data_IF_107918134750
#
_entry.id   IF_107918134750
#
_cell.length_a   1.000
_cell.length_b   1.000
_cell.length_c   1.000
_cell.angle_alpha   90.00
_cell.angle_beta   90.00
_cell.angle_gamma   90.00
#
_symmetry.space_group_name_H-M   'P 1'
#
loop_
_entity.id
_entity.type
_entity.pdbx_description
1 polymer ?
#
# COMPACT_ATOMS: atom_id res chain seq x y z
N UNK A 1 -33.53 8.70 28.98
CA UNK A 1 -33.37 7.99 28.10
C UNK A 1 -32.22 8.67 27.39
N UNK A 2 -30.90 8.18 27.51
CA UNK A 2 -29.47 8.67 26.71
C UNK A 2 -29.65 7.85 25.82
N UNK A 3 -29.76 8.53 23.97
CA UNK A 3 -29.56 8.24 23.23
C UNK A 3 -28.16 7.92 23.02
N UNK A 4 -27.26 7.39 23.07
CA UNK A 4 -26.08 7.08 22.12
C UNK A 4 -25.65 7.33 21.07
N UNK A 5 -25.38 8.14 20.05
CA UNK A 5 -24.88 8.43 18.99
C UNK A 5 -24.05 7.48 18.97
N UNK A 6 -23.49 6.73 17.87
CA UNK A 6 -22.50 5.79 17.22
C UNK A 6 -21.99 6.66 15.96
N UNK A 7 -20.86 7.59 16.49
CA UNK A 7 -19.97 8.13 15.07
C UNK A 7 -19.80 6.65 14.58
N UNK A 8 -19.81 7.05 13.60
CA UNK A 8 -19.19 5.99 12.20
C UNK A 8 -17.77 5.87 12.61
N UNK A 9 -17.40 4.32 12.65
CA UNK A 9 -15.38 4.53 12.46
C UNK A 9 -15.57 5.16 10.95
N UNK A 10 -14.88 6.53 10.91
CA UNK A 10 -14.36 6.64 9.64
C UNK A 10 -12.96 5.73 9.81
N UNK A 11 -13.27 4.68 8.76
CA UNK A 11 -12.18 3.93 7.86
C UNK A 11 -11.38 4.70 7.12
N UNK A 12 -10.38 5.37 7.24
CA UNK A 12 -10.02 6.52 6.43
C UNK A 12 -8.66 5.74 5.79
N UNK A 13 -9.55 6.31 4.66
CA UNK A 13 -8.84 5.83 3.22
C UNK A 13 -7.62 6.52 3.57
N UNK A 14 -6.22 6.19 3.50
CA UNK A 14 -4.93 6.29 3.38
C UNK A 14 -4.18 5.73 2.22
N UNK A 15 -3.49 7.06 2.31
CA UNK A 15 -2.62 7.11 0.91
C UNK A 15 -0.83 6.64 1.39
N UNK A 16 0.15 5.62 0.87
CA UNK A 16 1.34 5.12 0.87
C UNK A 16 1.63 6.15 -0.40
N UNK A 17 2.59 6.75 -0.43
CA UNK A 17 3.51 7.44 -1.60
C UNK A 17 4.69 7.45 -1.31
N UNK A 18 5.75 6.98 -2.28
CA UNK A 18 6.73 7.06 -2.17
C UNK A 18 7.96 6.92 -3.43
N UNK A 19 9.35 7.11 -3.18
CA UNK A 19 10.13 7.24 -4.75
C UNK A 19 11.39 5.74 -4.88
N UNK A 20 11.59 5.16 -5.52
CA UNK A 20 12.18 4.13 -5.37
C UNK A 20 13.28 4.41 -6.70
N UNK A 21 14.25 3.34 -6.28
CA UNK A 21 15.09 3.48 -7.90
C UNK A 21 15.51 1.84 -7.62
N UNK A 22 15.32 1.13 -8.60
CA UNK A 22 15.86 -0.38 -8.76
C UNK A 22 17.62 -0.53 -9.60
N UNK A 23 18.43 -1.21 -9.00
CA UNK A 23 20.16 -1.44 -9.38
C UNK A 23 19.48 -1.41 -11.02
N UNK A 24 20.81 -1.74 -11.55
CA UNK A 24 21.08 -2.07 -12.87
C UNK A 24 20.92 -3.41 -13.61
N UNK A 25 20.83 -4.38 -12.29
CA UNK A 25 20.55 -5.84 -12.47
C UNK A 25 18.87 -5.79 -12.18
N UNK A 26 18.26 -7.05 -12.71
CA UNK A 26 17.03 -7.63 -12.41
C UNK A 26 16.72 -7.12 -11.18
N UNK A 27 15.72 -6.56 -10.70
CA UNK A 27 15.27 -6.96 -9.18
C UNK A 27 13.79 -6.69 -8.85
N UNK A 28 13.19 -7.17 -7.82
CA UNK A 28 11.97 -7.38 -7.66
C UNK A 28 11.70 -6.04 -6.00
N UNK A 29 10.77 -5.14 -6.13
CA UNK A 29 10.19 -4.45 -5.14
C UNK A 29 9.17 -4.81 -4.63
N UNK A 30 8.61 -4.99 -3.60
CA UNK A 30 7.46 -5.42 -3.13
C UNK A 30 7.02 -4.73 -1.80
N UNK A 31 5.60 -4.54 -1.86
CA UNK A 31 5.16 -3.39 -0.47
C UNK A 31 3.89 -4.37 -0.10
N UNK A 32 3.86 -4.68 1.49
CA UNK A 32 3.14 -5.83 2.00
C UNK A 32 2.40 -4.77 2.82
N UNK A 33 1.18 -4.95 3.42
CA UNK A 33 0.82 -4.83 4.64
C UNK A 33 0.70 -5.65 5.37
N UNK A 34 1.60 -5.23 6.81
CA UNK A 34 1.42 -6.29 7.72
C UNK A 34 0.36 -5.45 8.70
N UNK A 35 -0.90 -6.63 9.28
CA UNK A 35 -1.51 -6.11 10.03
C UNK A 35 -1.19 -7.44 11.65
N UNK A 36 -1.51 -7.38 12.68
CA UNK A 36 -1.22 -8.49 13.45
C UNK A 36 -1.68 -9.87 12.58
N UNK A 37 -2.70 -9.60 12.27
CA UNK A 37 -2.80 -11.52 12.16
C UNK A 37 -2.67 -11.90 10.63
N UNK A 38 -2.35 -10.82 9.70
CA UNK A 38 -2.14 -11.11 8.53
C UNK A 38 -1.01 -10.21 7.67
N UNK A 39 -0.37 -10.64 6.77
CA UNK A 39 0.62 -10.29 5.61
C UNK A 39 -0.03 -9.97 3.90
N UNK A 40 -0.35 -8.80 3.82
CA UNK A 40 -0.62 -8.97 2.35
C UNK A 40 -0.34 -8.59 1.60
N UNK A 41 0.08 -8.73 0.33
CA UNK A 41 0.68 -7.96 -0.82
C UNK A 41 -0.07 -7.49 -1.34
N UNK A 42 0.41 -5.76 -1.44
CA UNK A 42 -0.45 -4.35 -1.95
C UNK A 42 0.39 -4.12 -3.65
N UNK A 43 1.63 -4.40 -3.93
CA UNK A 43 2.18 -3.95 -5.02
C UNK A 43 3.52 -4.55 -4.76
N UNK A 44 3.58 -5.00 -6.46
CA UNK A 44 5.06 -5.65 -7.04
C UNK A 44 5.60 -5.26 -8.01
N UNK A 45 7.01 -4.43 -8.16
CA UNK A 45 7.18 -4.50 -9.43
C UNK A 45 8.92 -5.21 -9.45
N UNK A 46 8.82 -5.86 -10.71
CA UNK A 46 9.67 -6.49 -11.54
C UNK A 46 10.69 -5.67 -12.36
N UNK A 47 11.35 -5.40 -12.61
CA UNK A 47 12.56 -4.40 -13.86
C UNK A 47 13.25 -4.35 -13.32
N UNK A 48 14.01 -4.05 -15.19
CA UNK A 48 15.80 -4.23 -14.92
C UNK A 48 15.71 -2.31 -15.00
N UNK A 49 15.91 -1.70 -13.83
CA UNK A 49 15.63 -0.22 -14.32
C UNK A 49 17.19 0.07 -14.31
N UNK A 50 16.91 1.47 -15.02
CA UNK A 50 17.63 2.12 -15.82
C UNK A 50 17.34 3.08 -14.58
N UNK A 51 18.67 3.93 -14.01
CA UNK A 51 18.88 4.21 -12.64
C UNK A 51 18.28 5.52 -12.73
N UNK A 52 17.09 5.97 -12.24
CA UNK A 52 16.00 6.91 -12.39
C UNK A 52 15.23 6.77 -11.29
N UNK A 53 15.20 7.64 -10.40
CA UNK A 53 13.89 7.88 -8.88
C UNK A 53 12.60 7.54 -10.48
N UNK A 54 11.53 6.63 -9.62
CA UNK A 54 10.17 6.54 -10.13
C UNK A 54 9.55 6.90 -8.95
N UNK A 55 8.12 7.74 -8.78
CA UNK A 55 7.26 8.20 -7.89
C UNK A 55 6.11 6.64 -8.11
N UNK A 56 5.65 6.54 -6.90
CA UNK A 56 4.93 5.95 -6.93
C UNK A 56 3.47 5.94 -5.85
N UNK A 57 2.56 5.67 -6.11
CA UNK A 57 1.33 6.04 -5.27
C UNK A 57 0.57 5.07 -5.00
N UNK A 58 0.11 4.57 -3.72
CA UNK A 58 -0.48 3.20 -3.61
C UNK A 58 -1.79 3.49 -2.21
N UNK A 59 -3.28 3.48 -2.82
CA UNK A 59 -4.34 3.45 -2.48
C UNK A 59 -4.41 2.24 -0.68
N UNK A 60 -3.91 2.56 0.64
CA UNK A 60 -4.81 1.70 1.76
C UNK A 60 -5.85 1.78 1.71
N UNK A 61 -6.95 1.21 1.11
CA UNK A 61 -7.96 0.46 1.93
C UNK A 61 -7.88 -0.86 2.87
N UNK A 62 -8.65 -0.55 3.74
CA UNK A 62 -8.37 -1.63 4.80
C UNK A 62 -10.01 -2.37 4.16
N UNK A 63 -9.71 -2.99 2.97
CA UNK A 63 -11.17 -3.49 2.23
C UNK A 63 -11.44 -3.54 0.98
N UNK A 64 -10.75 -4.72 0.15
CA UNK A 64 -11.42 -5.43 -0.56
C UNK A 64 -11.26 -4.61 -1.94
N UNK A 65 -10.53 -5.45 -2.51
CA UNK A 65 -10.32 -5.38 -4.46
C UNK A 65 -9.06 -5.91 -4.81
N UNK A 66 -8.41 -7.31 -4.89
CA UNK A 66 -9.04 -8.17 -5.72
C UNK A 66 -9.70 -7.67 -7.19
N UNK A 67 -8.56 -6.85 -8.17
CA UNK A 67 -8.88 -7.28 -9.73
C UNK A 67 -7.88 -7.06 -10.04
#
# INVERSE_FOLDING_TARGET
MFSMSSSPLSTGAACLSFYYTLPASIATLQVNTTTEYNTTELWSVTYRAVRTWTFERLFLDNGSSAV
#
